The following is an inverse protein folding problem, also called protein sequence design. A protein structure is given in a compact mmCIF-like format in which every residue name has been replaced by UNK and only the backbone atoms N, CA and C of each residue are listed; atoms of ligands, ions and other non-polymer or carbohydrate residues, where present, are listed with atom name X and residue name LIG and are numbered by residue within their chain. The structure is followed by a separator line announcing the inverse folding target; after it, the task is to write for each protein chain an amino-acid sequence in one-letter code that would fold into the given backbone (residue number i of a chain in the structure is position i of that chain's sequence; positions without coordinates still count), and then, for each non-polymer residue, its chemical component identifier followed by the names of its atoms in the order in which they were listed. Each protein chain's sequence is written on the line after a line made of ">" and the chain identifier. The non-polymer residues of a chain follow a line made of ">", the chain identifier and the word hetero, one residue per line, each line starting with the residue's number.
data_IF_096568587970
#
_entry.id   IF_096568587970
#
_cell.length_a   1.000
_cell.length_b   1.000
_cell.length_c   1.000
_cell.angle_alpha   90.00
_cell.angle_beta   90.00
_cell.angle_gamma   90.00
#
_symmetry.space_group_name_H-M   'P 1'
#
loop_
_entity.id
_entity.type
_entity.pdbx_description
1 polymer ?
#
# COMPACT_ATOMS: atom_id res chain seq x y z
N UNK A 1 -5.09 -7.68 17.40
CA UNK A 1 -5.21 -6.49 17.24
C UNK A 1 -5.12 -6.28 16.37
N UNK A 2 -5.17 -5.73 15.00
CA UNK A 2 -4.98 -5.25 13.91
C UNK A 2 -3.53 -3.79 14.16
N UNK A 3 -1.88 -4.75 13.36
CA UNK A 3 -0.80 -4.05 13.76
C UNK A 3 -0.49 -2.66 12.79
N UNK A 4 -0.41 -1.60 13.72
CA UNK A 4 -0.31 -0.01 13.03
C UNK A 4 -0.08 -0.13 11.74
N UNK A 5 0.83 -1.17 11.03
CA UNK A 5 1.35 -0.70 9.61
C UNK A 5 -0.41 -1.18 8.98
N UNK A 6 -0.48 -2.19 8.97
CA UNK A 6 -2.03 -2.65 8.43
C UNK A 6 -2.84 -1.60 8.40
N UNK A 7 -3.77 -0.64 9.12
CA UNK A 7 -4.01 0.57 9.59
C UNK A 7 -3.30 1.86 8.32
N UNK A 8 -2.03 1.45 8.25
CA UNK A 8 -1.75 2.54 7.43
C UNK A 8 -1.79 2.17 5.61
N UNK A 9 -1.53 0.81 5.68
CA UNK A 9 -2.04 0.60 4.23
C UNK A 9 -3.12 0.26 3.74
N UNK A 10 -4.14 0.13 4.76
CA UNK A 10 -5.59 0.46 4.25
C UNK A 10 -5.76 1.49 3.97
N UNK A 11 -5.25 2.46 4.79
CA UNK A 11 -6.07 4.41 4.90
C UNK A 11 -5.20 4.62 3.52
N UNK A 12 -3.83 3.84 3.13
CA UNK A 12 -2.65 4.81 2.40
C UNK A 12 -3.48 3.91 0.76
N UNK A 13 -4.47 2.85 0.71
CA UNK A 13 -4.86 2.15 -0.26
C UNK A 13 -5.97 2.89 -0.29
N UNK A 14 -6.93 3.53 0.64
CA UNK A 14 -8.00 4.11 -0.06
C UNK A 14 -7.63 5.58 -0.44
N UNK A 15 -6.48 6.15 -0.04
CA UNK A 15 -5.73 7.42 -1.03
C UNK A 15 -5.59 7.48 -2.22
N UNK A 16 -5.08 5.88 -1.98
CA UNK A 16 -4.56 5.95 -3.45
C UNK A 16 -6.05 5.57 -4.47
N UNK A 17 -6.67 4.73 -4.11
CA UNK A 17 -7.75 4.63 -5.35
C UNK A 17 -8.61 5.82 -5.06
N UNK A 18 -8.92 6.77 -4.18
CA UNK A 18 -9.17 8.15 -4.12
C UNK A 18 -8.93 9.47 -5.57
N UNK A 19 -7.33 9.11 -5.46
CA UNK A 19 -6.47 9.86 -6.27
C UNK A 19 -6.71 9.18 -7.47
N UNK A 20 -6.54 7.96 -7.79
CA UNK A 20 -6.89 6.90 -8.87
C UNK A 20 -8.18 7.79 -9.67
N UNK A 21 -9.41 7.62 -9.40
CA UNK A 21 -11.05 7.88 -9.44
C UNK A 21 -10.72 9.60 -9.95
N UNK A 22 -9.99 10.53 -9.51
CA UNK A 22 -9.94 11.62 -9.62
C UNK A 22 -8.85 12.01 -10.20
N UNK A 23 -7.78 11.39 -10.89
CA UNK A 23 -6.83 11.96 -11.44
C UNK A 23 -6.64 11.02 -13.03
N UNK A 24 -7.27 9.69 -12.62
CA UNK A 24 -6.48 8.58 -13.39
C UNK A 24 -5.25 7.52 -12.99
N UNK A 25 -5.19 6.43 -12.91
CA UNK A 25 -4.06 5.13 -12.53
C UNK A 25 -2.92 5.70 -12.98
N UNK A 26 -2.94 6.43 -14.07
CA UNK A 26 -1.43 6.92 -15.12
C UNK A 26 -0.76 8.19 -14.54
N UNK A 27 -1.71 9.12 -13.55
CA UNK A 27 -1.29 10.21 -12.73
C UNK A 27 0.02 9.97 -12.26
N UNK A 28 0.70 11.09 -12.18
CA UNK A 28 1.99 11.08 -11.35
C UNK A 28 2.07 10.67 -10.28
N UNK A 29 0.50 11.23 -9.47
CA UNK A 29 0.53 11.07 -8.12
C UNK A 29 -0.41 9.96 -7.43
N UNK A 30 -1.16 9.42 -8.33
CA UNK A 30 -1.62 7.94 -8.49
C UNK A 30 -0.14 6.71 -8.27
N UNK A 31 0.54 6.56 -9.29
CA UNK A 31 1.77 6.57 -9.52
C UNK A 31 2.61 6.59 -8.12
N UNK A 32 3.03 7.82 -7.39
CA UNK A 32 3.63 7.76 -6.79
C UNK A 32 3.05 7.36 -4.80
N UNK A 33 1.58 7.04 -5.18
CA UNK A 33 0.91 6.62 -4.17
C UNK A 33 0.70 5.05 -4.15
N UNK A 34 0.86 4.52 -5.39
CA UNK A 34 1.29 3.08 -5.40
C UNK A 34 2.51 2.90 -5.09
N UNK A 35 4.00 3.70 -5.66
CA UNK A 35 5.32 2.69 -4.67
C UNK A 35 5.26 3.26 -3.29
N UNK A 36 4.09 3.92 -2.67
CA UNK A 36 4.58 4.22 -1.44
C UNK A 36 3.40 3.28 -0.66
N UNK A 37 2.69 2.80 -0.99
CA UNK A 37 1.20 1.42 -0.56
C UNK A 37 2.46 0.37 -0.45
N UNK A 38 3.10 0.32 -2.13
CA UNK A 38 3.80 -0.95 -2.46
C UNK A 38 5.06 -1.12 -1.14
N UNK A 39 5.75 0.11 -1.11
CA UNK A 39 7.05 0.25 0.37
C UNK A 39 6.33 -0.37 1.68
N UNK A 40 5.00 0.25 1.94
CA UNK A 40 4.28 -0.29 3.39
C UNK A 40 3.86 -1.62 3.41
N UNK A 41 3.48 -2.32 2.32
CA UNK A 41 3.33 -3.75 1.74
C UNK A 41 4.80 -4.81 2.02
N UNK A 42 6.06 -4.58 1.59
CA UNK A 42 7.00 -4.46 1.69
C UNK A 42 7.63 -4.66 2.98
N UNK A 43 7.18 -3.80 4.18
CA UNK A 43 7.84 -3.67 5.25
C UNK A 43 7.06 -4.74 6.00
N UNK A 44 5.62 -4.64 5.73
CA UNK A 44 4.66 -5.84 6.23
C UNK A 44 4.96 -7.19 6.03
N UNK A 45 5.32 -7.47 4.26
CA UNK A 45 6.02 -8.68 4.83
C UNK A 45 7.28 -9.64 5.32
N UNK A 46 8.31 -8.10 5.45
CA UNK A 46 9.46 -8.14 6.10
C UNK A 46 9.48 -8.39 7.81
N UNK A 47 8.28 -7.72 8.13
CA UNK A 47 7.80 -7.96 9.56
C UNK A 47 6.79 -9.47 9.66
N UNK A 48 6.61 -9.10 8.58
CA UNK A 48 5.48 -10.66 9.20
C UNK A 48 5.90 -11.54 7.82
N UNK A 49 6.96 -12.43 7.72
CA UNK A 49 7.43 -13.12 6.81
C UNK A 49 5.98 -14.18 6.55
N UNK A 50 5.76 -14.65 5.70
CA UNK A 50 5.04 -15.09 5.29
C UNK A 50 5.77 -16.72 5.01
N UNK A 51 5.79 -17.51 5.79
CA UNK A 51 6.44 -18.90 5.55
C UNK A 51 6.73 -19.01 4.21
N UNK A 52 7.91 -18.89 3.18
CA UNK A 52 8.07 -18.80 1.92
C UNK A 52 7.94 -20.52 2.19
N UNK A 53 6.52 -20.96 1.14
CA UNK A 53 6.92 -22.48 0.86
C UNK A 53 7.68 -22.15 -0.27
N UNK A 54 8.62 -23.37 -0.02
CA UNK A 54 10.13 -23.41 -1.15
C UNK A 54 9.61 -23.84 -2.38
#
# INVERSE_FOLDING_TARGET
>A
MPTSLLIQIEKKRKEMTKKAIKHGFSAAVTVRCSQELDRLLNAFDKTHPKAKKS
#
